data_IF_885326168923
#
_entry.id   IF_885326168923
#
_cell.length_a   1.000
_cell.length_b   1.000
_cell.length_c   1.000
_cell.angle_alpha   90.00
_cell.angle_beta   90.00
_cell.angle_gamma   90.00
#
_symmetry.space_group_name_H-M   'P 1'
#
loop_
_entity.id
_entity.type
_entity.pdbx_description
1 polymer ?
#
# COMPACT_ATOMS: atom_id res chain seq x y z
N UNK A 1 -13.69 19.74 -6.55
CA UNK A 1 -12.73 18.97 -6.75
C UNK A 1 -11.87 18.73 -7.53
N UNK A 2 -10.38 18.72 -7.16
CA UNK A 2 -9.54 18.31 -8.86
C UNK A 2 -9.60 16.77 -8.66
N UNK A 3 -8.97 16.48 -10.18
CA UNK A 3 -8.35 15.18 -10.15
C UNK A 3 -7.76 15.33 -11.63
N UNK A 4 -6.59 14.94 -11.34
CA UNK A 4 -5.56 14.76 -12.56
C UNK A 4 -5.02 13.43 -12.12
N UNK A 5 -4.90 12.84 -13.97
CA UNK A 5 -4.71 11.44 -14.13
C UNK A 5 -3.74 11.19 -14.79
N UNK A 6 -3.13 10.19 -15.10
CA UNK A 6 -2.14 9.40 -15.74
C UNK A 6 -0.98 9.69 -15.93
N UNK A 7 -0.36 10.30 -14.48
CA UNK A 7 1.33 11.03 -14.69
C UNK A 7 1.95 10.45 -15.45
N UNK A 8 3.08 10.68 -16.17
CA UNK A 8 4.08 10.45 -16.93
C UNK A 8 4.87 11.07 -17.04
N UNK A 9 6.20 10.51 -17.18
CA UNK A 9 7.62 11.58 -17.53
C UNK A 9 7.27 12.01 -18.08
N UNK A 10 8.14 12.87 -18.26
CA UNK A 10 8.44 13.85 -19.98
C UNK A 10 9.19 15.02 -19.50
N UNK A 11 10.00 14.97 -20.71
CA UNK A 11 11.16 16.49 -20.65
C UNK A 11 10.29 18.07 -21.02
N UNK A 12 10.59 18.51 -20.29
CA UNK A 12 9.58 19.71 -20.67
C UNK A 12 10.64 20.59 -21.58
N UNK A 13 9.98 21.63 -22.31
CA UNK A 13 10.44 22.85 -23.11
C UNK A 13 12.23 23.45 -22.67
N UNK A 14 12.25 24.12 -23.39
CA UNK A 14 14.33 24.88 -23.11
C UNK A 14 13.50 26.05 -22.08
N UNK A 15 12.75 26.14 -22.03
CA UNK A 15 12.36 27.14 -21.05
C UNK A 15 12.98 27.13 -19.34
N UNK A 16 13.03 25.22 -19.38
CA UNK A 16 13.19 24.60 -18.21
C UNK A 16 14.52 23.87 -18.17
N UNK A 17 15.49 24.14 -19.00
CA UNK A 17 16.70 23.85 -19.34
C UNK A 17 17.59 23.59 -18.26
N UNK A 18 17.48 24.57 -17.50
CA UNK A 18 18.35 24.85 -16.25
C UNK A 18 17.87 23.63 -15.09
N UNK A 19 16.75 23.77 -14.60
CA UNK A 19 16.08 22.32 -14.10
C UNK A 19 16.33 21.42 -14.35
N UNK A 20 16.55 21.05 -15.71
CA UNK A 20 16.64 19.48 -16.52
C UNK A 20 18.29 19.29 -15.72
N UNK A 21 19.23 20.02 -16.71
CA UNK A 21 20.31 20.13 -16.40
C UNK A 21 21.08 19.91 -14.99
N UNK A 22 20.50 20.33 -13.41
CA UNK A 22 20.24 20.20 -12.47
C UNK A 22 19.87 18.91 -11.57
N UNK A 23 19.20 18.38 -12.86
CA UNK A 23 18.35 17.23 -12.63
C UNK A 23 16.80 16.91 -12.14
N UNK A 24 16.51 17.62 -12.07
CA UNK A 24 14.93 17.57 -11.74
C UNK A 24 14.16 16.93 -12.76
N UNK A 25 12.99 15.91 -12.37
CA UNK A 25 12.30 15.03 -12.91
C UNK A 25 11.06 15.55 -13.04
N UNK A 26 10.43 15.65 -14.11
CA UNK A 26 9.43 16.25 -14.48
C UNK A 26 8.06 14.94 -14.96
N UNK A 27 6.64 15.11 -14.19
CA UNK A 27 5.81 14.47 -14.55
C UNK A 27 4.93 15.44 -15.37
N UNK A 28 3.81 15.19 -16.52
CA UNK A 28 2.97 15.24 -16.97
C UNK A 28 1.29 14.48 -16.53
N UNK A 29 0.26 14.90 -16.43
CA UNK A 29 -1.33 14.57 -16.94
C UNK A 29 -1.51 14.19 -18.11
N UNK A 30 -2.52 13.20 -18.22
CA UNK A 30 -2.84 13.06 -19.67
C UNK A 30 -3.42 13.88 -20.55
N UNK A 31 -3.85 15.20 -20.07
CA UNK A 31 -3.88 16.43 -20.75
C UNK A 31 -2.65 17.43 -21.28
N UNK A 32 -1.20 17.22 -20.53
CA UNK A 32 -0.36 17.86 -20.73
C UNK A 32 -0.09 18.36 -19.50
N UNK A 33 -0.98 18.61 -18.67
CA UNK A 33 -0.42 19.52 -17.15
C UNK A 33 0.54 19.19 -16.63
N UNK A 34 1.42 19.99 -16.26
CA UNK A 34 2.89 19.96 -15.50
C UNK A 34 2.86 19.64 -14.29
N UNK A 35 2.83 18.92 -13.52
CA UNK A 35 2.85 17.95 -11.72
C UNK A 35 3.13 19.37 -10.85
N UNK A 36 4.00 20.36 -11.11
CA UNK A 36 4.47 21.16 -10.11
C UNK A 36 3.46 22.48 -10.44
N UNK A 37 3.04 22.17 -11.71
CA UNK A 37 1.77 23.37 -11.79
C UNK A 37 0.11 22.89 -11.33
N UNK A 38 0.12 21.78 -11.27
CA UNK A 38 -0.98 20.68 -10.94
C UNK A 38 -0.94 20.88 -9.40
N UNK A 39 0.01 20.87 -8.84
CA UNK A 39 0.19 21.56 -7.08
C UNK A 39 -0.36 22.27 -6.66
N UNK A 40 -0.56 23.57 -7.54
CA UNK A 40 -0.49 24.69 -7.07
C UNK A 40 -2.36 24.82 -7.01
N UNK A 41 -2.79 23.72 -7.37
CA UNK A 41 -4.42 23.70 -7.99
C UNK A 41 -5.28 23.16 -6.75
N UNK A 42 -4.58 22.50 -6.28
CA UNK A 42 -5.29 21.44 -4.37
C UNK A 42 -5.27 22.29 -3.01
N UNK A 43 -6.28 22.10 -2.91
CA UNK A 43 -6.44 23.07 -1.50
C UNK A 43 -6.21 22.87 -0.61
N UNK A 44 -5.27 23.13 0.23
CA UNK A 44 -4.66 23.18 1.24
C UNK A 44 -4.93 22.41 2.55
N UNK A 45 -6.60 22.69 2.54
CA UNK A 45 -7.56 21.48 3.31
C UNK A 45 -7.92 20.57 3.01
N UNK A 46 -7.61 19.98 2.17
CA UNK A 46 -8.11 18.62 1.33
C UNK A 46 -7.07 17.78 1.69
N UNK A 47 -7.41 16.36 1.22
CA UNK A 47 -6.95 15.51 1.24
C UNK A 47 -6.94 14.63 0.17
N UNK A 48 -4.89 14.58 -0.35
CA UNK A 48 -4.94 14.34 -1.48
C UNK A 48 -4.74 12.63 -1.49
N UNK A 49 -5.21 11.70 -2.46
CA UNK A 49 -5.01 10.80 -2.77
C UNK A 49 -4.61 10.21 -4.11
N UNK A 50 -3.29 9.46 -3.61
CA UNK A 50 -3.17 8.48 -5.30
C UNK A 50 -3.63 7.48 -5.23
N UNK A 51 -3.73 7.44 -7.09
CA UNK A 51 -4.65 6.27 -6.90
C UNK A 51 -3.85 5.40 -8.65
N UNK A 52 -4.06 4.06 -8.31
CA UNK A 52 -3.33 3.07 -9.58
C UNK A 52 -3.99 3.55 -11.16
N UNK A 53 -4.11 2.68 -11.72
CA UNK A 53 -4.69 2.87 -13.23
C UNK A 53 -5.96 1.28 -12.82
N UNK A 54 -5.94 1.18 -11.60
CA UNK A 54 -7.13 -0.14 -11.28
C UNK A 54 -8.17 0.69 -10.54
N UNK A 55 -7.61 2.14 -10.22
CA UNK A 55 -8.70 3.04 -9.25
C UNK A 55 -7.80 2.87 -7.34
N UNK A 56 -7.35 1.69 -7.43
CA UNK A 56 -6.55 1.23 -6.21
C UNK A 56 -5.28 2.52 -5.37
N UNK A 57 -6.39 2.96 -4.11
CA UNK A 57 -5.39 4.33 -3.25
C UNK A 57 -4.17 3.51 -2.80
N UNK A 58 -3.16 4.18 -3.12
CA UNK A 58 -1.79 3.59 -3.32
C UNK A 58 -1.00 4.87 -2.03
N UNK A 59 -1.52 5.76 -1.92
CA UNK A 59 -1.10 6.81 -0.85
C UNK A 59 -1.86 7.71 -0.34
N UNK A 60 -1.91 8.58 0.37
CA UNK A 60 -2.52 9.21 0.63
C UNK A 60 -1.59 10.31 1.98
N UNK A 61 -2.05 11.53 1.83
CA UNK A 61 -1.32 12.87 1.99
C UNK A 61 -2.00 13.80 2.24
N UNK A 62 -2.03 14.84 3.17
CA UNK A 62 -2.66 16.74 3.13
C UNK A 62 -1.85 17.53 2.39
N UNK A 63 -0.45 17.32 2.75
CA UNK A 63 0.48 17.79 1.84
C UNK A 63 1.14 17.22 0.43
N UNK A 64 0.80 17.92 -0.85
CA UNK A 64 1.09 17.59 -2.12
C UNK A 64 2.23 17.58 -2.70
N UNK A 65 3.15 18.20 -1.58
CA UNK A 65 4.31 18.47 -2.30
C UNK A 65 5.19 17.20 -1.82
N UNK A 66 4.73 16.61 -0.87
CA UNK A 66 5.13 15.34 -0.50
C UNK A 66 5.10 14.06 -1.29
N UNK A 67 4.15 14.27 -2.42
CA UNK A 67 3.62 12.97 -3.73
C UNK A 67 4.27 12.87 -4.91
N UNK A 68 4.55 12.09 -5.62
CA UNK A 68 5.00 12.20 -6.74
C UNK A 68 4.36 10.38 -7.61
N UNK A 69 3.05 11.03 -8.16
CA UNK A 69 2.41 10.40 -8.47
C UNK A 69 2.38 9.73 -9.68
N UNK A 70 4.64 9.31 -10.20
CA UNK A 70 4.25 8.67 -11.64
C UNK A 70 3.89 6.99 -11.35
N UNK A 71 3.20 6.77 -12.89
CA UNK A 71 2.56 6.08 -13.47
C UNK A 71 0.56 5.89 -12.46
N UNK A 72 0.35 7.02 -12.00
CA UNK A 72 -0.69 7.02 -11.35
C UNK A 72 -1.56 8.25 -11.14
N UNK A 73 -2.83 8.56 -10.66
CA UNK A 73 -3.55 9.70 -10.86
C UNK A 73 -3.57 10.21 -9.40
N UNK A 74 -3.88 11.61 -8.97
CA UNK A 74 -4.23 11.98 -7.94
C UNK A 74 -5.67 13.08 -7.78
N UNK A 75 -6.23 12.47 -7.29
CA UNK A 75 -6.99 13.50 -6.91
C UNK A 75 -7.33 14.23 -5.18
N UNK A 76 -8.34 15.02 -5.19
CA UNK A 76 -8.42 15.40 -3.52
C UNK A 76 -9.89 15.09 -3.44
N UNK A 77 -10.29 15.25 -1.63
CA UNK A 77 -11.37 15.05 -0.95
C UNK A 77 -11.47 15.73 0.20
N UNK A 78 -12.36 16.14 0.51
CA UNK A 78 -12.72 16.95 1.73
C UNK A 78 -12.38 15.71 3.20
N UNK A 79 -12.53 14.71 3.10
CA UNK A 79 -12.06 13.48 4.34
C UNK A 79 -12.22 12.37 4.01
N UNK A 80 -11.74 11.85 4.58
CA UNK A 80 -11.19 10.34 4.30
C UNK A 80 -12.29 9.11 5.04
N UNK A 81 -12.97 8.47 4.61
CA UNK A 81 -13.90 7.66 5.51
C UNK A 81 -12.79 6.80 6.55
N UNK A 82 -13.73 6.40 7.42
CA UNK A 82 -13.14 5.27 8.53
C UNK A 82 -12.69 4.67 8.19
N UNK A 83 -11.29 4.02 8.78
CA UNK A 83 -10.53 2.92 8.60
C UNK A 83 -9.74 2.91 7.72
N UNK A 84 -9.88 3.85 6.49
CA UNK A 84 -9.18 4.10 5.08
C UNK A 84 -7.71 3.54 5.36
N UNK A 85 -7.09 2.82 4.24
CA UNK A 85 -5.75 2.77 4.63
C UNK A 85 -5.08 2.41 2.98
N UNK A 86 -3.78 1.92 2.59
CA UNK A 86 -3.25 1.92 1.11
C UNK A 86 -3.05 0.87 0.81
N UNK A 87 -4.08 -0.56 1.53
CA UNK A 87 -3.50 -2.25 1.57
C UNK A 87 -4.26 -3.07 0.59
N UNK A 88 -4.83 -1.93 -0.23
CA UNK A 88 -5.62 -2.29 -1.56
C UNK A 88 -6.78 -2.72 -1.38
N UNK A 89 -7.26 -2.01 0.03
CA UNK A 89 -8.77 -2.03 -0.10
C UNK A 89 -9.57 -1.29 -0.03
N UNK A 90 -9.04 -0.44 -0.33
CA UNK A 90 -9.81 1.21 -1.06
C UNK A 90 -9.68 1.53 -2.44
N UNK A 91 -10.64 1.84 -2.94
CA UNK A 91 -10.20 2.62 -4.55
C UNK A 91 -10.76 4.18 -4.26
N UNK A 92 -10.65 5.02 -5.96
CA UNK A 92 -11.34 6.06 -5.78
C UNK A 92 -12.36 5.91 -6.82
N UNK A 93 -13.71 5.96 -6.81
CA UNK A 93 -14.17 5.43 -8.16
C UNK A 93 -14.37 6.52 -9.20
N UNK A 94 -13.96 7.92 -8.62
CA UNK A 94 -13.98 8.90 -9.69
C UNK A 94 -14.95 10.04 -8.53
N UNK A 95 -15.29 10.01 -8.12
CA UNK A 95 -15.75 10.91 -6.56
C UNK A 95 -15.66 10.97 -5.71
N UNK A 96 -15.90 9.72 -5.00
CA UNK A 96 -15.43 9.06 -3.38
C UNK A 96 -14.31 8.04 -3.39
N UNK A 97 -14.12 7.98 -2.12
CA UNK A 97 -13.07 6.66 -1.49
C UNK A 97 -14.74 5.81 -1.27
N UNK A 98 -14.41 4.65 -1.40
CA UNK A 98 -15.27 3.29 -1.02
C UNK A 98 -14.09 1.86 -0.70
N UNK A 99 -14.76 1.03 -0.74
CA UNK A 99 -14.62 -0.07 -0.26
C UNK A 99 -13.99 -0.66 -1.70
N UNK A 100 -12.98 -1.30 -1.79
CA UNK A 100 -13.04 -2.74 -2.97
C UNK A 100 -13.16 -3.61 -2.15
N UNK A 101 -14.22 -3.92 -3.51
CA UNK A 101 -14.58 -5.43 -3.34
C UNK A 101 -13.54 -6.44 -4.44
N UNK A 102 -13.11 -7.01 -3.36
CA UNK A 102 -11.93 -8.25 -3.37
C UNK A 102 -12.74 -9.31 -4.94
N UNK A 103 -12.22 -10.20 -5.65
CA UNK A 103 -12.75 -10.78 -6.47
C UNK A 103 -12.90 -12.33 -5.48
N UNK A 104 -13.15 -13.76 -5.32
CA UNK A 104 -13.25 -14.88 -4.81
C UNK A 104 -11.31 -15.20 -5.04
N UNK A 105 -10.84 -14.78 -5.99
CA UNK A 105 -9.55 -15.61 -5.84
C UNK A 105 -8.39 -14.49 -5.15
N UNK A 106 -9.00 -13.18 -5.59
CA UNK A 106 -8.20 -12.45 -4.30
C UNK A 106 -8.18 -12.74 -2.89
N UNK A 107 -9.59 -12.81 -2.70
CA UNK A 107 -9.71 -13.26 -1.19
C UNK A 107 -9.40 -14.65 -0.61
N UNK A 108 -9.10 -15.82 -1.90
CA UNK A 108 -8.16 -17.07 -1.56
C UNK A 108 -7.11 -16.69 -1.46
N UNK A 109 -5.90 -15.80 -2.46
CA UNK A 109 -4.85 -15.06 -2.25
C UNK A 109 -4.29 -14.58 -0.50
N UNK A 110 -5.24 -13.74 -0.53
CA UNK A 110 -5.10 -13.19 0.96
C UNK A 110 -5.09 -13.89 2.15
N UNK A 111 -6.28 -14.92 2.12
CA UNK A 111 -6.34 -16.02 3.29
C UNK A 111 -4.92 -17.18 3.27
N UNK A 112 -4.28 -17.60 2.07
CA UNK A 112 -3.11 -18.06 1.75
C UNK A 112 -2.08 -17.38 2.13
N UNK A 113 -1.71 -16.44 1.86
CA UNK A 113 -1.22 -15.14 2.40
C UNK A 113 -1.05 -15.15 3.84
N UNK A 114 -1.90 -15.13 4.21
CA UNK A 114 -1.92 -14.92 5.65
C UNK A 114 -2.07 -16.29 6.49
N UNK A 115 -2.76 -17.37 5.84
CA UNK A 115 -1.92 -18.58 7.07
C UNK A 115 -0.16 -19.12 6.56
N UNK A 116 -0.19 -18.40 5.79
CA UNK A 116 1.86 -18.77 5.72
C UNK A 116 2.29 -17.85 6.72
N UNK A 117 2.00 -17.03 6.39
CA UNK A 117 2.70 -15.87 8.00
C UNK A 117 2.81 -16.64 9.29
N UNK A 118 1.29 -17.07 9.44
CA UNK A 118 0.69 -17.62 10.53
C UNK A 118 1.25 -18.84 11.13
N UNK A 119 1.78 -19.37 10.07
CA UNK A 119 2.72 -21.08 9.92
C UNK A 119 3.95 -20.68 10.02
N UNK A 120 4.46 -19.58 9.91
CA UNK A 120 6.05 -19.19 9.48
C UNK A 120 5.99 -18.80 11.33
N UNK A 121 5.24 -17.97 11.82
CA UNK A 121 5.32 -17.47 13.10
C UNK A 121 5.31 -18.93 14.22
N UNK A 122 4.39 -19.57 13.53
CA UNK A 122 4.11 -20.55 14.73
C UNK A 122 5.23 -21.17 15.08
N UNK A 123 6.00 -21.75 13.71
CA UNK A 123 7.36 -22.90 13.25
C UNK A 123 8.38 -22.25 14.34
N UNK A 124 8.47 -20.82 14.05
CA UNK A 124 9.86 -20.12 14.84
C UNK A 124 9.57 -20.66 16.25
N UNK A 125 8.35 -20.18 16.72
CA UNK A 125 7.96 -20.23 17.98
C UNK A 125 8.17 -21.55 18.68
N UNK A 126 7.91 -22.79 18.36
CA UNK A 126 8.19 -24.30 18.39
C UNK A 126 9.47 -24.87 17.98
N UNK A 127 10.59 -23.67 17.40
CA UNK A 127 11.60 -24.85 16.83
C UNK A 127 12.49 -24.63 17.75
N UNK A 128 12.22 -24.30 19.05
CA UNK A 128 13.58 -23.90 19.73
C UNK A 128 13.27 -25.61 21.34
N UNK A 129 11.79 -25.62 20.92
CA UNK A 129 11.45 -26.53 22.07
C UNK A 129 11.28 -28.22 21.31
N UNK A 130 11.41 -28.20 19.87
CA UNK A 130 11.42 -29.28 18.95
C UNK A 130 12.98 -29.77 19.44
N UNK A 131 14.30 -28.66 19.21
CA UNK A 131 15.30 -28.93 19.61
C UNK A 131 15.66 -29.15 20.87
N UNK A 132 14.81 -28.84 22.16
CA UNK A 132 14.94 -29.53 23.53
C UNK A 132 14.38 -30.90 23.68
N UNK A 133 13.51 -30.90 22.76
CA UNK A 133 12.74 -32.19 22.93
C UNK A 133 14.26 -33.35 22.41
N UNK A 134 14.24 -32.72 21.24
CA UNK A 134 15.66 -33.79 20.73
C UNK A 134 17.09 -34.30 21.85
N UNK A 135 17.05 -32.81 22.43
CA UNK A 135 18.23 -33.17 23.37
C UNK A 135 17.77 -33.85 24.68
N UNK A 136 16.73 -34.09 24.39
CA UNK A 136 15.95 -34.38 26.03
C UNK A 136 16.03 -33.41 27.68
N UNK A 137 16.29 -31.81 27.32
CA UNK A 137 16.16 -31.18 27.84
C UNK A 137 14.98 -30.53 28.09
N UNK A 138 13.99 -30.74 27.15
CA UNK A 138 12.56 -29.95 27.75
C UNK A 138 12.35 -30.14 29.15
N UNK A 139 11.50 -29.18 29.53
CA UNK A 139 10.97 -29.07 30.27
C UNK A 139 9.34 -29.84 29.73
N UNK A 140 8.12 -30.31 31.29
CA UNK A 140 6.91 -30.76 31.41
C UNK A 140 5.86 -29.51 30.88
N UNK A 141 6.21 -28.75 31.42
CA UNK A 141 5.74 -27.47 31.00
C UNK A 141 5.94 -26.85 29.68
N UNK A 142 6.65 -26.98 28.51
CA UNK A 142 7.16 -26.77 27.48
C UNK A 142 6.86 -27.59 26.34
N UNK A 143 6.79 -29.48 27.30
CA UNK A 143 6.61 -30.00 26.01
C UNK A 143 5.20 -29.94 26.20
N UNK A 144 4.01 -29.71 27.07
CA UNK A 144 2.70 -29.38 27.05
C UNK A 144 2.32 -28.28 26.26
N UNK A 145 3.27 -27.13 25.89
CA UNK A 145 3.09 -25.56 25.12
C UNK A 145 3.40 -26.43 23.49
N UNK A 146 4.21 -26.80 23.32
CA UNK A 146 4.91 -27.19 22.10
C UNK A 146 3.45 -28.69 21.31
N UNK A 147 2.95 -29.10 22.14
CA UNK A 147 1.98 -30.37 21.78
C UNK A 147 0.99 -29.36 21.30
N UNK A 148 0.17 -28.08 21.90
CA UNK A 148 -0.82 -27.07 21.90
C UNK A 148 -0.52 -26.10 20.88
N UNK A 149 0.57 -25.93 20.20
CA UNK A 149 1.29 -25.23 19.03
C UNK A 149 1.18 -25.94 17.62
N UNK A 150 1.19 -27.38 18.14
CA UNK A 150 1.48 -28.64 16.88
C UNK A 150 0.13 -28.87 16.57
N UNK A 151 -0.95 -28.81 17.15
CA UNK A 151 -2.40 -28.76 17.08
C UNK A 151 -2.86 -27.74 16.68
N UNK A 152 -2.47 -26.70 16.91
CA UNK A 152 -3.02 -25.20 16.36
C UNK A 152 -2.19 -25.25 15.24
N UNK A 153 -1.10 -25.75 14.57
CA UNK A 153 -0.48 -25.69 13.32
C UNK A 153 -1.04 -27.02 12.23
N UNK A 154 -1.81 -27.79 12.65
CA UNK A 154 -2.21 -28.64 12.23
C UNK A 154 -3.98 -28.25 11.33
N UNK A 155 -4.71 -27.03 12.31
CA UNK A 155 -5.84 -26.53 11.82
C UNK A 155 -6.11 -25.55 11.34
N UNK A 156 -4.46 -25.04 10.97
CA UNK A 156 -4.04 -23.79 9.56
C UNK A 156 -4.58 -24.19 8.59
#
# INVERSE_FOLDING_TARGET
MNNFKNFTSYTPGEDKRELIDAGVLFLQDENGNDWYECQKQFSENTVKVVYDSNNIIVSISNDVSALWPVGASVAETESLPDGVDINGNWIFDGESIVRRILSPEEWQTKAESQRNILLSEAKERVSIWQSELSLGTISDEDRGSLAAWIEYIKEL
#
